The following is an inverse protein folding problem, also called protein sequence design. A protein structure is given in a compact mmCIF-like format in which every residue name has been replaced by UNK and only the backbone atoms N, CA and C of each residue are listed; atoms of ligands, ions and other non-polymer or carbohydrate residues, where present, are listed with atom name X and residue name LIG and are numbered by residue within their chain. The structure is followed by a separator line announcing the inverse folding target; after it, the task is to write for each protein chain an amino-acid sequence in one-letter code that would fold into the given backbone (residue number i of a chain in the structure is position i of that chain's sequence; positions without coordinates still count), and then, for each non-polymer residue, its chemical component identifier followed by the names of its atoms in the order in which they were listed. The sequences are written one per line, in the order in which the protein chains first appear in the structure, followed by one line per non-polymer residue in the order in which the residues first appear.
data_IF_548126704887
#
_entry.id   IF_548126704887
#
_cell.length_a   1.000
_cell.length_b   1.000
_cell.length_c   1.000
_cell.angle_alpha   90.00
_cell.angle_beta   90.00
_cell.angle_gamma   90.00
#
_symmetry.space_group_name_H-M   'P 1'
#
loop_
_entity.id
_entity.type
_entity.pdbx_description
1 polymer ?
#
# COMPACT_ATOMS: atom_id res chain seq x y z
N UNK A 1 7.43 10.99 10.26
CA UNK A 1 6.57 10.61 8.80
C UNK A 1 6.03 12.42 9.04
N UNK A 2 6.08 12.84 7.38
CA UNK A 2 6.00 14.06 7.29
C UNK A 2 4.73 13.99 7.31
N UNK A 3 3.51 13.58 6.73
CA UNK A 3 2.01 13.83 6.52
C UNK A 3 1.36 13.26 8.08
N UNK A 4 2.31 12.90 9.18
CA UNK A 4 0.98 12.51 10.22
C UNK A 4 1.29 13.67 11.42
N UNK A 5 0.02 13.35 12.53
CA UNK A 5 0.19 14.89 13.48
C UNK A 5 1.74 15.52 13.59
N UNK A 6 2.49 14.74 14.18
CA UNK A 6 3.76 15.24 14.46
C UNK A 6 4.58 15.67 13.35
N UNK A 7 4.54 15.32 12.45
CA UNK A 7 5.45 15.94 11.11
C UNK A 7 4.78 17.34 10.78
N UNK A 8 3.35 17.64 10.78
CA UNK A 8 2.86 18.75 10.82
C UNK A 8 2.72 19.74 11.53
N UNK A 9 3.00 19.17 12.61
CA UNK A 9 3.17 20.02 13.87
C UNK A 9 4.05 20.28 14.36
N UNK A 10 5.35 19.90 13.85
CA UNK A 10 6.80 19.87 14.23
C UNK A 10 7.23 19.89 15.46
N UNK A 11 6.42 19.18 16.36
CA UNK A 11 6.30 19.00 17.21
C UNK A 11 7.10 18.18 18.43
N UNK A 12 7.60 16.97 17.75
CA UNK A 12 8.80 16.05 18.02
C UNK A 12 10.08 15.75 16.57
N UNK A 13 10.91 15.59 17.30
CA UNK A 13 12.45 15.29 16.58
C UNK A 13 12.94 13.68 16.63
N UNK A 14 13.78 14.14 15.10
CA UNK A 14 14.09 12.64 16.21
C UNK A 14 15.52 13.06 16.85
N UNK A 15 15.87 12.24 17.91
CA UNK A 15 16.25 12.29 19.40
C UNK A 15 15.61 12.56 20.09
N UNK A 16 14.56 13.13 20.12
CA UNK A 16 13.78 13.12 21.18
C UNK A 16 13.06 11.85 21.92
N UNK A 17 13.08 12.16 23.82
CA UNK A 17 12.59 10.85 24.24
C UNK A 17 11.30 10.55 25.04
N UNK A 18 10.67 10.25 24.67
CA UNK A 18 9.28 9.68 25.14
C UNK A 18 9.24 9.21 26.46
N UNK A 19 8.83 10.37 27.69
CA UNK A 19 9.27 9.87 29.12
C UNK A 19 7.48 9.37 29.67
N UNK A 20 7.11 9.81 29.83
CA UNK A 20 5.71 9.63 29.56
C UNK A 20 4.50 9.86 29.00
N UNK A 21 3.17 8.94 28.71
CA UNK A 21 2.22 9.15 27.82
C UNK A 21 0.96 9.49 28.82
N UNK A 22 -0.07 10.23 28.32
CA UNK A 22 -1.62 10.03 29.57
C UNK A 22 -2.83 10.75 28.53
N UNK A 23 -3.31 9.55 28.25
CA UNK A 23 -4.98 9.87 27.65
C UNK A 23 -5.42 11.85 28.25
N UNK A 24 -6.08 12.39 27.61
CA UNK A 24 -6.92 13.45 28.19
C UNK A 24 -7.33 12.80 29.65
N UNK A 25 -7.47 13.82 30.92
CA UNK A 25 -8.05 13.57 32.06
C UNK A 25 -7.25 12.09 32.67
N UNK A 26 -6.46 11.26 32.46
CA UNK A 26 -5.73 10.20 32.90
C UNK A 26 -4.66 10.36 33.76
N UNK A 27 -4.29 9.87 34.54
CA UNK A 27 -2.87 9.85 35.39
C UNK A 27 -1.85 9.45 34.31
N UNK A 28 -0.99 10.38 34.25
CA UNK A 28 0.37 9.92 32.96
C UNK A 28 1.26 9.13 33.30
N UNK A 29 1.46 7.69 32.50
CA UNK A 29 2.15 6.59 32.60
C UNK A 29 3.23 6.82 32.24
N UNK A 30 4.30 6.69 33.51
CA UNK A 30 5.66 6.42 33.00
C UNK A 30 6.30 5.76 32.04
N UNK A 31 6.83 5.60 31.48
CA UNK A 31 6.98 4.64 29.61
C UNK A 31 8.66 4.24 29.89
N UNK A 32 9.46 5.05 30.83
CA UNK A 32 10.69 4.47 31.09
C UNK A 32 11.11 3.17 30.83
N UNK A 33 11.71 2.37 30.10
CA UNK A 33 12.08 1.16 30.39
C UNK A 33 10.69 -0.37 29.77
N UNK A 34 9.92 0.73 29.32
CA UNK A 34 8.70 -0.55 29.07
C UNK A 34 8.81 -0.67 27.47
N UNK A 35 8.67 -1.83 27.32
CA UNK A 35 8.52 -3.00 25.55
C UNK A 35 7.99 -1.70 25.09
N UNK A 36 8.63 -1.62 23.73
CA UNK A 36 8.25 -0.26 22.73
C UNK A 36 6.66 -0.70 21.74
N UNK A 37 6.59 -2.36 22.27
CA UNK A 37 5.22 -2.58 21.83
C UNK A 37 4.07 -1.77 22.66
N UNK A 38 3.97 -1.77 24.30
CA UNK A 38 3.00 -1.40 24.92
C UNK A 38 3.21 0.07 24.88
N UNK A 39 4.29 0.94 24.78
CA UNK A 39 4.48 2.16 24.53
C UNK A 39 2.99 2.68 23.86
N UNK A 40 3.62 1.88 22.40
CA UNK A 40 2.82 2.25 21.17
C UNK A 40 1.39 1.89 21.24
N UNK A 41 0.92 1.18 22.15
CA UNK A 41 -0.63 1.09 22.46
C UNK A 41 -1.27 1.86 23.04
N UNK A 42 -0.26 2.37 24.01
CA UNK A 42 -0.45 3.66 24.66
C UNK A 42 -0.81 4.99 23.91
N UNK A 43 0.12 4.76 22.92
CA UNK A 43 0.06 6.23 22.15
C UNK A 43 -0.94 5.98 21.12
N UNK A 44 -1.52 5.21 20.46
CA UNK A 44 -2.39 4.80 19.59
C UNK A 44 -3.28 4.92 20.00
N UNK A 45 -4.66 5.25 19.44
CA UNK A 45 -6.31 5.51 19.69
C UNK A 45 -7.13 5.78 18.53
N UNK A 46 -8.06 5.81 18.34
CA UNK A 46 -8.81 6.49 17.67
C UNK A 46 -9.09 8.03 16.78
N UNK A 47 -8.76 7.77 15.39
CA UNK A 47 -8.93 9.39 15.24
C UNK A 47 -9.53 10.62 15.73
N UNK A 48 -9.24 11.55 15.76
CA UNK A 48 -9.40 12.54 16.44
C UNK A 48 -9.16 12.82 18.02
N UNK A 49 -9.01 11.86 18.83
CA UNK A 49 -8.69 11.64 20.13
C UNK A 49 -7.14 12.39 20.61
N UNK A 50 -7.09 12.90 21.37
CA UNK A 50 -5.82 13.30 22.01
C UNK A 50 -5.57 12.29 23.01
N UNK A 51 -3.59 12.79 23.35
CA UNK A 51 -2.62 11.86 23.74
C UNK A 51 -1.74 13.30 23.90
N UNK A 52 -1.47 13.05 25.87
CA UNK A 52 -0.13 14.10 26.02
C UNK A 52 0.81 13.07 26.26
N UNK A 53 1.70 13.26 25.65
CA UNK A 53 3.50 13.10 25.70
C UNK A 53 3.91 13.78 26.67
N UNK A 54 4.84 13.48 27.92
CA UNK A 54 5.76 14.43 28.24
C UNK A 54 7.19 13.79 27.56
N UNK A 55 7.79 14.66 27.05
CA UNK A 55 9.24 14.08 26.11
C UNK A 55 10.50 15.06 26.47
N UNK A 56 11.39 14.79 26.69
CA UNK A 56 12.77 15.43 27.01
C UNK A 56 13.31 15.87 25.47
N UNK A 57 13.93 16.76 25.29
CA UNK A 57 14.10 17.20 24.25
C UNK A 57 15.75 17.02 24.32
N UNK A 58 16.19 17.07 23.05
CA UNK A 58 17.65 16.54 22.70
C UNK A 58 18.74 17.67 23.47
N UNK A 59 18.29 19.00 23.67
CA UNK A 59 18.92 19.58 24.62
C UNK A 59 18.75 19.51 25.70
N UNK A 60 17.92 18.55 26.52
CA UNK A 60 17.91 18.26 27.78
C UNK A 60 16.52 18.41 28.44
N UNK A 61 15.93 19.91 28.03
CA UNK A 61 14.35 20.28 28.16
C UNK A 61 13.37 19.16 28.45
N UNK A 62 12.34 19.41 28.85
CA UNK A 62 11.35 18.20 29.76
C UNK A 62 9.86 19.49 28.90
N UNK A 63 9.39 18.92 28.17
CA UNK A 63 7.97 19.36 27.61
C UNK A 63 6.75 18.61 28.00
N UNK A 64 5.39 18.90 27.60
CA UNK A 64 4.35 18.27 27.37
C UNK A 64 4.05 19.16 26.23
N UNK A 65 3.45 17.84 25.53
CA UNK A 65 2.90 18.00 23.73
C UNK A 65 1.90 17.07 23.77
N UNK A 66 0.82 17.72 23.45
CA UNK A 66 -0.30 17.35 23.02
C UNK A 66 -0.57 16.84 21.32
N UNK A 67 -0.77 15.69 21.37
CA UNK A 67 -1.29 16.03 19.88
C UNK A 67 -2.54 15.01 19.40
N UNK A 68 -3.33 15.47 18.51
CA UNK A 68 -4.22 14.89 18.10
C UNK A 68 -4.52 14.08 17.41
N UNK A 69 -4.59 12.95 17.61
CA UNK A 69 -4.57 11.20 16.64
C UNK A 69 -5.14 11.72 14.85
N UNK A 70 -4.87 10.81 13.98
CA UNK A 70 -5.17 11.04 13.02
C UNK A 70 -4.36 9.80 12.16
N UNK A 71 -5.13 9.56 11.29
CA UNK A 71 -4.81 8.48 10.39
C UNK A 71 -3.14 8.91 9.57
N UNK A 72 -2.20 7.95 9.82
CA UNK A 72 -0.98 8.59 9.35
C UNK A 72 -0.98 8.07 7.79
N UNK A 73 -1.24 8.47 6.62
CA UNK A 73 -0.70 8.43 5.80
C UNK A 73 0.52 8.65 4.36
N UNK A 74 1.18 7.47 5.18
CA UNK A 74 2.48 7.36 4.54
C UNK A 74 2.61 7.33 3.16
N UNK A 75 2.94 8.92 2.50
CA UNK A 75 2.62 9.31 1.07
C UNK A 75 3.72 7.97 0.02
N UNK A 76 4.62 8.02 1.26
CA UNK A 76 5.74 6.79 0.82
C UNK A 76 5.49 5.62 0.04
N UNK A 77 4.10 5.25 0.31
CA UNK A 77 3.35 3.95 0.91
C UNK A 77 2.93 4.08 -0.60
N UNK A 78 2.75 5.20 -1.27
CA UNK A 78 1.21 5.37 -2.97
C UNK A 78 2.14 5.19 -3.68
N UNK A 79 1.60 5.19 -4.57
CA UNK A 79 1.88 5.02 -6.11
C UNK A 79 2.39 6.77 -6.52
N UNK A 80 3.41 6.58 -7.21
CA UNK A 80 4.52 8.54 -7.56
C UNK A 80 5.16 8.28 -8.94
N UNK A 81 5.09 9.05 -9.62
CA UNK A 81 5.44 9.20 -10.52
C UNK A 81 6.73 9.89 -10.36
N UNK A 82 7.92 9.91 -10.96
CA UNK A 82 9.02 10.77 -11.45
C UNK A 82 9.23 11.05 -13.23
N UNK A 83 9.57 12.07 -13.66
CA UNK A 83 10.41 12.25 -14.59
C UNK A 83 11.99 11.87 -14.80
N UNK A 84 12.20 11.18 -15.57
CA UNK A 84 13.51 10.92 -16.19
C UNK A 84 14.40 11.27 -17.41
N UNK A 85 14.81 11.86 -17.80
CA UNK A 85 15.45 12.63 -19.09
C UNK A 85 16.93 11.86 -19.40
N UNK A 86 16.67 11.72 -20.84
CA UNK A 86 18.04 11.50 -21.44
C UNK A 86 18.26 11.50 -22.52
N UNK A 87 19.21 12.36 -23.43
CA UNK A 87 19.06 12.66 -24.69
C UNK A 87 18.19 13.66 -25.27
N UNK A 88 17.71 14.45 -24.06
CA UNK A 88 16.58 14.92 -24.56
C UNK A 88 15.22 14.16 -24.50
N UNK A 89 15.09 12.64 -24.00
CA UNK A 89 13.84 12.27 -24.10
C UNK A 89 13.55 11.88 -23.24
N UNK A 90 12.11 12.55 -22.94
CA UNK A 90 11.36 12.44 -21.61
C UNK A 90 10.98 10.68 -21.19
N UNK A 91 11.02 10.36 -20.27
CA UNK A 91 10.60 8.73 -19.50
C UNK A 91 10.00 9.10 -18.28
N UNK A 92 8.61 8.63 -18.46
CA UNK A 92 7.79 8.62 -16.67
C UNK A 92 8.17 7.45 -16.23
N UNK A 93 8.70 7.23 -14.42
CA UNK A 93 8.72 6.44 -14.05
C UNK A 93 7.67 6.05 -13.16
N UNK A 94 6.87 5.52 -12.73
CA UNK A 94 6.43 5.16 -11.30
C UNK A 94 6.41 3.79 -10.49
N UNK A 95 6.48 4.44 -9.31
CA UNK A 95 7.22 3.62 -7.98
C UNK A 95 6.13 3.55 -7.39
N UNK A 96 5.51 1.69 -8.10
CA UNK A 96 4.81 1.20 -6.95
C UNK A 96 5.03 0.77 -5.78
N UNK A 97 4.91 0.78 -4.42
CA UNK A 97 5.51 0.08 -3.37
C UNK A 97 4.51 -1.15 -3.21
N UNK A 98 3.58 -1.03 -3.29
CA UNK A 98 2.23 -2.68 -2.96
C UNK A 98 0.87 -1.98 -3.80
N UNK A 99 0.40 -3.26 -4.23
CA UNK A 99 -1.29 -2.93 -4.39
C UNK A 99 -2.17 -2.94 -3.57
N UNK A 100 -1.81 -1.82 -2.90
CA UNK A 100 -3.34 -1.29 -1.69
C UNK A 100 -4.31 -1.44 -2.15
N UNK A 101 -5.31 -0.98 -1.40
CA UNK A 101 -6.91 -1.15 -1.46
C UNK A 101 -7.32 -1.34 -0.18
N UNK A 102 -8.39 -0.68 -0.32
CA UNK A 102 -9.20 -0.34 0.99
C UNK A 102 -10.40 -1.83 1.07
N UNK A 103 -10.09 -2.60 1.95
CA UNK A 103 -11.19 -3.52 1.80
C UNK A 103 -12.48 -3.30 2.31
N UNK A 104 -12.64 -2.42 3.42
CA UNK A 104 -14.04 -2.36 3.35
C UNK A 104 -14.65 -1.12 2.28
N UNK A 105 -14.11 -0.47 1.72
CA UNK A 105 -14.65 0.33 0.65
C UNK A 105 -13.48 0.70 -0.68
N UNK A 106 -13.91 -0.48 -1.88
CA UNK A 106 -12.68 -0.51 -2.63
C UNK A 106 -13.00 0.86 -3.66
N UNK A 107 -14.12 1.66 -3.43
CA UNK A 107 -14.38 3.24 -4.13
C UNK A 107 -13.65 3.99 -4.07
N UNK A 108 -12.83 3.91 -2.37
CA UNK A 108 -11.76 4.74 -1.93
C UNK A 108 -10.75 4.50 -2.29
N UNK A 109 -9.46 5.91 -2.34
CA UNK A 109 -8.10 5.43 -2.60
C UNK A 109 -7.15 4.09 -2.99
N UNK A 110 -6.82 3.45 -4.15
CA UNK A 110 -6.51 2.45 -4.11
C UNK A 110 -5.32 2.45 -5.24
N UNK A 111 -4.25 1.19 -5.74
CA UNK A 111 -3.40 1.59 -6.45
C UNK A 111 -3.63 1.48 -7.73
N UNK A 112 -4.89 0.90 -8.22
CA UNK A 112 -4.73 0.89 -10.02
C UNK A 112 -5.26 2.39 -10.07
N UNK A 113 -6.38 3.26 -8.91
CA UNK A 113 -6.70 4.54 -9.09
C UNK A 113 -5.61 5.54 -9.24
N UNK A 114 -4.56 5.34 -8.51
CA UNK A 114 -3.61 6.16 -7.89
C UNK A 114 -2.75 5.63 -9.10
N UNK A 115 -2.22 4.68 -9.95
CA UNK A 115 -1.34 4.75 -10.99
C UNK A 115 -2.46 5.27 -12.47
N UNK A 116 -3.51 5.07 -12.79
CA UNK A 116 -3.87 5.56 -13.23
C UNK A 116 -3.94 7.11 -13.27
N UNK A 117 -4.11 7.90 -13.12
CA UNK A 117 -4.05 9.19 -11.96
C UNK A 117 -2.44 9.97 -12.74
N UNK A 118 -1.52 9.24 -12.32
CA UNK A 118 -0.14 8.88 -12.26
C UNK A 118 0.30 8.82 -13.40
N UNK A 119 0.07 8.02 -14.54
CA UNK A 119 -0.39 7.85 -16.12
C UNK A 119 -0.81 9.38 -16.84
N UNK A 120 -1.78 9.47 -16.24
CA UNK A 120 -2.78 10.88 -17.32
C UNK A 120 -1.57 12.12 -16.88
N UNK A 121 -1.26 11.94 -15.66
CA UNK A 121 -0.63 13.14 -15.14
C UNK A 121 1.21 13.29 -16.02
N UNK A 122 2.03 11.75 -16.19
CA UNK A 122 2.46 11.76 -17.06
C UNK A 122 2.48 11.92 -18.87
N UNK A 123 1.27 11.45 -19.46
CA UNK A 123 0.65 11.77 -20.63
C UNK A 123 0.87 14.13 -20.90
N UNK A 124 0.09 14.27 -19.88
CA UNK A 124 0.59 15.90 -19.99
C UNK A 124 1.59 16.23 -20.07
N UNK A 125 2.86 15.52 -19.89
CA UNK A 125 4.40 15.40 -19.98
C UNK A 125 5.07 15.24 -20.97
N UNK A 126 4.29 14.75 -22.13
CA UNK A 126 4.29 13.93 -23.43
C UNK A 126 6.07 13.31 -23.13
N UNK A 127 5.68 12.48 -22.16
CA UNK A 127 6.75 10.93 -22.08
C UNK A 127 6.56 10.40 -23.33
N UNK A 128 7.82 9.67 -23.57
CA UNK A 128 7.71 8.83 -24.76
C UNK A 128 7.68 7.27 -24.07
N UNK A 129 7.87 7.00 -23.00
CA UNK A 129 7.56 5.74 -22.38
C UNK A 129 7.36 5.95 -20.90
N UNK A 130 6.58 4.64 -20.47
CA UNK A 130 6.42 4.66 -19.17
C UNK A 130 7.45 3.20 -18.23
N UNK A 131 7.92 3.63 -17.22
CA UNK A 131 8.67 2.63 -16.76
C UNK A 131 7.66 2.20 -15.25
N UNK A 132 7.17 1.03 -15.02
CA UNK A 132 6.50 0.59 -13.60
C UNK A 132 7.71 -0.16 -12.69
N UNK A 133 8.44 0.82 -11.93
CA UNK A 133 8.94 -0.19 -10.61
C UNK A 133 8.14 -1.05 -9.49
N UNK A 134 8.15 -2.13 -9.72
CA UNK A 134 7.51 -3.25 -8.99
C UNK A 134 8.68 -4.05 -7.99
N UNK A 135 10.18 -3.23 -7.89
CA UNK A 135 11.48 -3.80 -6.82
C UNK A 135 10.96 -3.71 -5.55
N UNK A 136 10.70 -5.02 -4.51
CA UNK A 136 10.60 -4.82 -3.28
C UNK A 136 9.36 -4.66 -3.40
N UNK A 137 8.13 -4.92 -4.38
CA UNK A 137 6.57 -4.57 -3.97
C UNK A 137 6.41 -6.37 -3.74
N UNK A 138 5.72 -7.04 -2.67
CA UNK A 138 5.24 -8.11 -2.08
C UNK A 138 4.25 -8.73 -3.25
N UNK A 139 3.65 -7.85 -3.85
CA UNK A 139 1.83 -7.96 -3.75
C UNK A 139 0.77 -6.95 -3.16
N UNK A 140 -0.60 -7.67 -3.10
CA UNK A 140 -1.65 -6.77 -2.62
C UNK A 140 -2.72 -7.45 -2.78
N UNK A 141 -3.70 -6.42 -3.70
CA UNK A 141 -5.03 -6.66 -3.75
C UNK A 141 -4.99 -7.73 -5.29
N UNK A 142 -6.27 -8.70 -5.37
CA UNK A 142 -6.48 -9.50 -6.82
C UNK A 142 -6.40 -8.34 -7.89
N UNK A 143 -8.01 -7.92 -6.99
CA UNK A 143 -8.48 -7.40 -8.17
C UNK A 143 -8.04 -5.72 -8.70
N UNK A 144 -7.07 -5.19 -7.44
CA UNK A 144 -6.51 -4.10 -7.96
C UNK A 144 -5.60 -3.75 -9.27
N UNK A 145 -4.60 -5.56 -9.05
CA UNK A 145 -3.92 -5.81 -10.66
C UNK A 145 -4.11 -6.27 -11.33
N UNK A 146 -5.58 -7.03 -11.58
CA UNK A 146 -6.75 -6.79 -12.68
C UNK A 146 -6.75 -5.64 -13.37
N UNK A 147 -7.78 -4.61 -12.73
CA UNK A 147 -7.98 -3.12 -13.26
C UNK A 147 -6.94 -2.69 -13.74
N UNK A 148 -5.42 -3.07 -13.08
CA UNK A 148 -4.04 -1.76 -13.46
C UNK A 148 -4.01 -2.67 -14.95
N UNK A 149 -3.74 -3.84 -14.86
CA UNK A 149 -3.39 -4.07 -16.36
C UNK A 149 -4.36 -3.89 -17.07
N UNK A 150 -5.53 -3.74 -17.29
CA UNK A 150 -6.58 -3.00 -18.26
C UNK A 150 -5.97 -1.40 -18.41
N UNK A 151 -5.48 -1.05 -17.69
CA UNK A 151 -4.57 0.30 -18.61
C UNK A 151 -3.81 0.12 -19.48
N UNK A 152 -3.08 -1.20 -19.58
CA UNK A 152 -2.06 -1.30 -20.48
C UNK A 152 -3.02 -2.46 -21.41
N UNK A 153 -3.81 -3.33 -21.17
CA UNK A 153 -3.95 -4.42 -22.23
C UNK A 153 -5.77 -3.82 -22.64
N UNK A 154 -5.96 -4.19 -23.77
CA UNK A 154 -7.71 -3.86 -24.34
C UNK A 154 -8.52 -4.65 -23.71
N UNK A 155 -8.19 -6.00 -23.67
CA UNK A 155 -9.18 -6.77 -23.00
C UNK A 155 -8.65 -8.06 -22.53
N UNK A 156 -9.07 -9.08 -22.07
CA UNK A 156 -8.59 -10.88 -21.56
C UNK A 156 -8.49 -10.92 -20.18
N UNK A 157 -8.40 -12.41 -20.04
CA UNK A 157 -7.75 -12.64 -18.95
C UNK A 157 -6.71 -12.58 -18.35
N UNK A 158 -6.67 -11.66 -17.41
CA UNK A 158 -5.46 -11.51 -16.90
C UNK A 158 -4.78 -12.57 -15.22
N UNK A 159 -5.78 -13.48 -14.85
CA UNK A 159 -5.36 -14.31 -13.66
C UNK A 159 -5.92 -15.61 -13.66
N UNK A 160 -5.74 -16.51 -13.63
CA UNK A 160 -6.46 -17.28 -13.39
C UNK A 160 -6.37 -17.94 -11.65
N UNK A 161 -7.44 -18.54 -10.65
CA UNK A 161 -7.39 -18.77 -9.29
C UNK A 161 -7.75 -20.50 -9.18
N UNK A 162 -7.45 -21.53 -8.84
CA UNK A 162 -7.74 -22.43 -8.98
C UNK A 162 -7.81 -22.90 -7.41
N UNK A 163 -9.12 -22.98 -6.85
CA UNK A 163 -9.76 -23.35 -5.78
C UNK A 163 -9.45 -25.15 -5.33
N UNK A 164 -9.46 -25.42 -4.04
CA UNK A 164 -9.27 -26.58 -3.71
C UNK A 164 -10.88 -27.46 -4.36
N UNK A 165 -10.74 -28.49 -4.82
CA UNK A 165 -11.67 -29.43 -5.75
C UNK A 165 -11.90 -28.86 -6.97
N UNK A 166 -10.63 -28.41 -7.69
CA UNK A 166 -10.62 -27.70 -8.87
C UNK A 166 -11.30 -26.73 -9.83
N UNK A 167 -12.36 -25.92 -9.39
CA UNK A 167 -13.17 -24.95 -9.93
C UNK A 167 -12.00 -23.97 -10.26
N UNK A 168 -11.95 -23.64 -11.13
CA UNK A 168 -11.45 -22.21 -11.82
C UNK A 168 -12.37 -21.00 -12.26
N UNK A 169 -11.56 -20.03 -11.48
CA UNK A 169 -12.12 -18.44 -11.60
C UNK A 169 -11.19 -18.02 -12.68
N UNK A 170 -11.55 -17.74 -13.48
CA UNK A 170 -10.63 -16.44 -14.70
C UNK A 170 -10.80 -14.86 -14.16
N UNK A 171 -10.20 -14.19 -13.99
CA UNK A 171 -10.29 -12.67 -13.85
C UNK A 171 -10.38 -12.14 -15.23
N UNK A 172 -10.81 -11.02 -15.44
CA UNK A 172 -10.39 -10.63 -16.80
C UNK A 172 -11.08 -9.01 -16.51
N UNK A 173 -9.83 -8.31 -17.71
CA UNK A 173 -9.92 -7.40 -17.87
C UNK A 173 -11.42 -6.92 -18.69
N UNK A 174 -12.47 -5.98 -18.26
CA UNK A 174 -13.76 -6.20 -19.03
C UNK A 174 -14.08 -5.15 -19.69
N UNK A 175 -12.93 -4.05 -20.12
CA UNK A 175 -13.43 -2.67 -20.97
C UNK A 175 -12.01 -2.81 -22.23
N UNK A 176 -12.44 -2.30 -22.83
CA UNK A 176 -11.56 -1.48 -24.02
C UNK A 176 -10.75 -0.58 -23.62
N UNK A 177 -10.29 0.02 -22.83
CA UNK A 177 -10.22 1.97 -22.40
C UNK A 177 -8.67 1.30 -22.25
N UNK A 178 -7.44 1.72 -22.60
CA UNK A 178 -6.05 1.68 -22.51
C UNK A 178 -5.85 2.73 -22.24
N UNK A 179 -5.09 3.34 -20.98
CA UNK A 179 -4.69 4.52 -20.66
C UNK A 179 -3.62 4.56 -21.30
N UNK A 180 -2.66 3.93 -21.21
CA UNK A 180 -1.48 3.90 -22.30
C UNK A 180 -0.86 2.53 -22.64
N UNK A 181 -0.95 3.31 -24.49
CA UNK A 181 -0.53 2.35 -25.48
C UNK A 181 0.92 2.63 -25.89
N UNK A 182 1.82 3.26 -25.58
CA UNK A 182 3.02 3.45 -25.25
C UNK A 182 4.20 2.64 -25.30
N UNK A 183 5.58 2.90 -25.26
CA UNK A 183 6.35 1.98 -25.05
C UNK A 183 6.42 2.00 -23.17
N UNK A 184 6.23 0.85 -23.02
CA UNK A 184 6.51 0.16 -21.77
C UNK A 184 6.93 -0.23 -21.04
N UNK A 185 7.98 -0.03 -19.86
CA UNK A 185 8.94 -1.30 -19.07
C UNK A 185 8.50 -1.66 -17.94
N UNK A 186 8.52 -3.06 -17.44
CA UNK A 186 8.17 -3.51 -16.11
C UNK A 186 9.54 -3.68 -15.05
N UNK A 187 10.03 -2.86 -14.03
CA UNK A 187 11.39 -3.48 -13.55
C UNK A 187 10.61 -4.42 -12.33
N UNK A 188 11.33 -5.48 -12.03
CA UNK A 188 11.09 -6.60 -11.03
C UNK A 188 12.43 -6.79 -10.37
N UNK A 189 12.26 -7.59 -9.25
CA UNK A 189 13.30 -8.43 -8.44
C UNK A 189 12.88 -9.50 -7.68
N UNK A 190 13.81 -10.33 -7.03
CA UNK A 190 13.01 -11.11 -5.93
C UNK A 190 12.64 -10.96 -4.96
N UNK A 191 12.06 -9.89 -4.98
CA UNK A 191 11.04 -9.54 -3.78
C UNK A 191 9.80 -9.23 -4.16
N UNK A 192 9.68 -9.04 -6.07
CA UNK A 192 8.32 -9.12 -6.32
C UNK A 192 7.60 -10.19 -6.53
N UNK A 193 6.72 -10.42 -5.70
CA UNK A 193 5.61 -11.29 -5.42
C UNK A 193 3.98 -11.10 -5.83
N UNK A 194 3.16 -11.71 -5.89
CA UNK A 194 1.94 -12.05 -5.85
C UNK A 194 1.33 -11.36 -6.88
N UNK A 195 0.95 -10.39 -6.91
CA UNK A 195 -0.17 -9.11 -7.78
C UNK A 195 1.15 -8.57 -8.97
N UNK A 196 2.30 -8.26 -8.40
CA UNK A 196 3.29 -7.87 -9.06
C UNK A 196 3.56 -8.96 -10.36
N UNK A 197 3.29 -10.01 -9.71
CA UNK A 197 4.27 -11.14 -10.46
C UNK A 197 2.72 -11.57 -11.58
N UNK A 198 2.09 -11.09 -11.17
CA UNK A 198 0.91 -11.56 -11.97
C UNK A 198 0.99 -10.19 -13.31
N UNK A 199 0.99 -8.83 -12.88
CA UNK A 199 1.06 -7.99 -13.55
C UNK A 199 2.31 -8.09 -14.71
N UNK A 200 3.53 -8.71 -14.07
CA UNK A 200 4.57 -8.92 -15.00
C UNK A 200 4.47 -10.02 -15.99
N UNK A 201 3.69 -11.24 -15.41
CA UNK A 201 3.03 -12.41 -16.38
C UNK A 201 2.27 -11.70 -17.35
N UNK A 202 1.18 -11.11 -17.16
CA UNK A 202 0.52 -10.50 -18.03
C UNK A 202 1.19 -9.54 -19.01
N UNK A 203 1.85 -8.85 -18.63
CA UNK A 203 2.30 -8.28 -19.73
C UNK A 203 3.96 -8.89 -20.28
N UNK A 204 4.05 -10.11 -19.86
CA UNK A 204 4.99 -10.62 -21.34
C UNK A 204 4.05 -11.64 -21.85
N UNK A 205 2.72 -11.62 -21.50
CA UNK A 205 2.23 -12.91 -22.10
C UNK A 205 0.99 -11.93 -23.42
N UNK A 206 0.82 -10.89 -23.14
CA UNK A 206 -0.02 -10.29 -24.20
C UNK A 206 1.34 -9.51 -24.97
N UNK A 207 2.58 -9.58 -24.69
CA UNK A 207 3.76 -9.01 -25.24
C UNK A 207 3.49 -7.42 -25.36
N UNK A 208 2.52 -6.96 -23.99
CA UNK A 208 2.49 -5.21 -23.95
C UNK A 208 3.80 -4.47 -23.72
N UNK A 209 5.03 -4.98 -22.93
CA UNK A 209 5.79 -4.19 -22.58
C UNK A 209 7.00 -5.36 -22.18
N UNK A 210 8.11 -4.88 -21.67
CA UNK A 210 9.11 -5.82 -21.28
C UNK A 210 9.23 -5.62 -19.79
N UNK A 211 9.76 -6.96 -19.16
CA UNK A 211 9.70 -6.92 -17.99
C UNK A 211 10.89 -7.15 -17.64
N UNK A 212 12.27 -6.24 -17.15
CA UNK A 212 13.30 -6.49 -16.54
C UNK A 212 13.93 -6.42 -15.08
N UNK A 213 14.35 -7.08 -14.81
CA UNK A 213 14.79 -6.93 -13.30
C UNK A 213 16.07 -8.48 -12.82
N UNK A 214 15.68 -9.19 -11.83
CA UNK A 214 16.80 -10.18 -11.21
C UNK A 214 15.82 -11.18 -11.92
N UNK A 215 16.69 -12.44 -12.25
CA UNK A 215 17.07 -13.64 -13.21
C UNK A 215 15.29 -14.44 -12.46
N UNK A 216 14.62 -13.94 -11.69
CA UNK A 216 13.40 -14.74 -11.16
C UNK A 216 12.95 -13.77 -9.82
N UNK A 217 11.04 -13.62 -9.92
CA UNK A 217 10.55 -13.15 -9.01
C UNK A 217 10.33 -13.88 -7.80
N UNK A 218 9.76 -13.61 -7.04
CA UNK A 218 9.49 -14.23 -5.30
C UNK A 218 8.78 -15.78 -6.17
N UNK A 219 8.05 -16.08 -6.32
CA UNK A 219 7.09 -17.20 -6.85
C UNK A 219 5.85 -17.62 -5.69
N UNK A 220 5.13 -16.55 -5.64
CA UNK A 220 3.86 -16.53 -4.91
C UNK A 220 2.92 -16.95 -5.63
N UNK A 221 2.33 -18.26 -5.95
CA UNK A 221 0.98 -18.83 -6.01
C UNK A 221 -0.22 -18.91 -5.08
N UNK A 222 0.17 -18.40 -4.07
CA UNK A 222 -1.35 -18.49 -3.41
C UNK A 222 -1.80 -17.21 -2.90
N UNK A 223 -3.26 -17.37 -2.66
CA UNK A 223 -4.44 -15.91 -2.46
C UNK A 223 -4.79 -16.68 -0.39
N UNK A 224 -4.44 -15.48 0.35
CA UNK A 224 -4.92 -14.86 1.03
C UNK A 224 -6.39 -14.44 1.09
N UNK A 225 -7.82 -15.00 1.89
CA UNK A 225 -8.61 -14.76 1.93
C UNK A 225 -8.83 -14.46 3.34
N UNK A 226 -9.73 -13.13 3.46
CA UNK A 226 -10.29 -12.70 4.79
C UNK A 226 -11.81 -12.82 4.88
N UNK A 227 -11.93 -13.79 6.06
CA UNK A 227 -13.06 -14.38 6.28
C UNK A 227 -13.82 -13.73 7.94
N UNK A 228 -14.92 -12.68 7.08
CA UNK A 228 -15.60 -12.29 8.43
C UNK A 228 -16.47 -13.28 9.08
N UNK A 229 -16.17 -13.85 10.54
CA UNK A 229 -16.80 -14.43 11.32
C UNK A 229 -18.02 -14.63 11.72
N UNK A 230 -18.32 -12.93 12.08
CA UNK A 230 -19.36 -12.46 12.23
C UNK A 230 -20.13 -12.33 10.97
N UNK A 231 -20.03 -12.94 9.78
CA UNK A 231 -21.23 -12.92 8.44
C UNK A 231 -21.27 -14.26 8.18
N UNK A 232 -20.52 -15.07 8.70
CA UNK A 232 -20.65 -16.38 8.44
C UNK A 232 -21.60 -16.90 10.09
N UNK A 233 -21.65 -16.87 11.08
CA UNK A 233 -21.78 -17.42 12.16
C UNK A 233 -23.37 -16.37 12.84
N UNK A 234 -24.36 -16.67 12.50
CA UNK A 234 -25.56 -16.36 12.54
C UNK A 234 -26.03 -16.64 13.86
N UNK A 235 -26.41 -15.81 14.59
CA UNK A 235 -26.84 -16.00 15.78
C UNK A 235 -26.14 -15.99 16.86
N UNK A 236 -25.03 -14.91 16.66
CA UNK A 236 -23.56 -14.83 17.41
C UNK A 236 -23.84 -14.14 18.85
N UNK A 237 -24.50 -14.34 20.12
CA UNK A 237 -24.08 -13.79 21.45
C UNK A 237 -23.04 -13.33 21.97
N UNK A 238 -21.65 -13.48 21.63
CA UNK A 238 -20.66 -13.52 21.86
C UNK A 238 -19.61 -11.92 21.72
N UNK A 239 -20.67 -11.07 20.98
CA UNK A 239 -19.79 -9.93 20.54
C UNK A 239 -18.77 -10.27 19.21
N UNK A 240 -17.95 -9.74 18.78
CA UNK A 240 -17.11 -9.33 17.71
C UNK A 240 -16.50 -10.62 17.69
N UNK A 241 -16.59 -12.00 16.87
CA UNK A 241 -15.85 -12.72 16.43
C UNK A 241 -14.46 -12.88 15.57
N UNK A 242 -14.47 -11.21 15.40
CA UNK A 242 -13.08 -11.29 14.06
C UNK A 242 -13.16 -11.48 13.26
N UNK A 243 -12.64 -11.94 12.41
CA UNK A 243 -12.06 -12.14 10.75
C UNK A 243 -10.99 -13.04 10.83
N UNK A 244 -11.16 -14.60 10.39
CA UNK A 244 -10.22 -15.70 10.21
C UNK A 244 -9.38 -15.32 9.09
N UNK A 245 -8.00 -15.37 8.57
CA UNK A 245 -7.02 -15.16 7.02
C UNK A 245 -6.72 -16.76 7.17
N UNK A 246 -7.39 -17.01 5.76
CA UNK A 246 -7.18 -18.83 5.14
C UNK A 246 -6.34 -18.45 3.96
N UNK A 247 -5.54 -19.03 3.80
CA UNK A 247 -4.70 -19.38 2.54
C UNK A 247 -5.25 -20.32 1.56
N UNK A 248 -6.05 -19.96 0.54
CA UNK A 248 -6.23 -21.13 -0.77
C UNK A 248 -5.27 -21.48 -1.84
#
# INVERSE_FOLDING_TARGET
ISGGPVGRENSLRPGDKILKVSQMNETPVDVVGMRLDDVIKLIKGPKGTQVLLTVKKVDGSILDVILTRDVIELEEAFAKYRIIEKNNIRYGLINLPRFYVDFQDYGNRNAATDVKYEIQKLKKQDVQGIIIDLRNNGGGSLQTVVDMAGYFIENGPIVQVKSTGGKKQILFDTDNQIEWNGALVLIVNEFSASASEILAAAFQDYRRGIVLGSKQTYGKGTVQNMIDLNKIISGNTYGDLGAMKLTT
#
